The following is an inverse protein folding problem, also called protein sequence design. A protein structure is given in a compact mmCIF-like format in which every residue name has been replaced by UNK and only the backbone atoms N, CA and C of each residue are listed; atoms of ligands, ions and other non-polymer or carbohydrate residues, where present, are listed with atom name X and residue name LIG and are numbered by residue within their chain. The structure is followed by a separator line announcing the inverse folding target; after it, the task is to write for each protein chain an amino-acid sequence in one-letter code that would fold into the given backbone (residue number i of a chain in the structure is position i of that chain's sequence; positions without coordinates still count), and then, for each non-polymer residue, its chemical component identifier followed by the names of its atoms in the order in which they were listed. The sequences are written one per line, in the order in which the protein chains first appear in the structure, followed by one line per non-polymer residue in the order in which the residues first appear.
data_IF_763673970816
#
_entry.id   IF_763673970816
#
_cell.length_a   1.000
_cell.length_b   1.000
_cell.length_c   1.000
_cell.angle_alpha   90.00
_cell.angle_beta   90.00
_cell.angle_gamma   90.00
#
_symmetry.space_group_name_H-M   'P 1'
#
loop_
_entity.id
_entity.type
_entity.pdbx_description
1 polymer ?
#
# COMPACT_ATOMS: atom_id res chain seq x y z
N UNK A 1 -16.15 -10.63 17.90
CA UNK A 1 -14.91 -10.40 17.30
C UNK A 1 -14.50 -11.30 15.84
N UNK A 2 -15.26 -11.78 15.48
CA UNK A 2 -15.41 -12.50 14.41
C UNK A 2 -14.78 -12.12 12.88
N UNK A 3 -15.29 -10.64 12.44
CA UNK A 3 -15.80 -10.16 11.01
C UNK A 3 -14.08 -9.66 10.37
N UNK A 4 -13.09 -9.47 11.78
CA UNK A 4 -12.05 -8.95 10.49
C UNK A 4 -11.32 -10.08 10.94
N UNK A 5 -11.27 -11.41 11.20
CA UNK A 5 -10.91 -12.54 10.70
C UNK A 5 -11.07 -13.36 8.92
N UNK A 6 -12.48 -12.97 8.73
CA UNK A 6 -13.22 -13.16 7.79
C UNK A 6 -12.27 -12.75 6.87
N UNK A 7 -12.50 -11.10 6.69
CA UNK A 7 -11.49 -10.15 6.09
C UNK A 7 -10.08 -10.44 5.67
N UNK A 8 -9.68 -11.45 6.87
CA UNK A 8 -8.04 -11.19 6.45
C UNK A 8 -8.00 -12.78 6.02
N UNK A 9 -8.59 -13.88 5.93
CA UNK A 9 -8.77 -15.08 5.53
C UNK A 9 -9.78 -15.44 4.92
N UNK A 10 -10.33 -14.59 3.69
CA UNK A 10 -10.88 -14.80 3.16
C UNK A 10 -9.98 -15.03 1.46
N UNK A 11 -9.23 -14.07 1.80
CA UNK A 11 -7.78 -14.71 0.82
C UNK A 11 -8.37 -13.22 -0.66
N UNK A 12 -9.63 -13.20 -0.84
CA UNK A 12 -9.97 -12.07 -1.70
C UNK A 12 -9.79 -10.93 -1.52
N UNK A 13 -9.87 -10.69 -0.26
CA UNK A 13 -9.72 -8.78 -0.17
C UNK A 13 -8.20 -8.58 -0.28
N UNK A 14 -7.44 -9.57 -0.01
CA UNK A 14 -6.27 -9.45 0.46
C UNK A 14 -5.67 -9.48 -1.41
N UNK A 15 -5.78 -10.43 -1.69
CA UNK A 15 -5.56 -10.69 -3.25
C UNK A 15 -6.06 -9.40 -4.14
N UNK A 16 -7.14 -9.07 -4.02
CA UNK A 16 -7.87 -8.20 -4.65
C UNK A 16 -6.85 -6.89 -4.52
N UNK A 17 -6.50 -6.03 -3.24
CA UNK A 17 -6.31 -5.26 -2.79
C UNK A 17 -4.69 -5.27 -3.51
N UNK A 18 -3.99 -6.36 -3.23
CA UNK A 18 -2.43 -6.55 -3.88
C UNK A 18 -2.98 -6.11 -5.69
N UNK A 19 -3.27 -6.61 -6.60
CA UNK A 19 -4.01 -6.63 -7.61
C UNK A 19 -4.53 -5.30 -7.75
N UNK A 20 -4.93 -4.54 -7.25
CA UNK A 20 -5.28 -2.94 -7.53
C UNK A 20 -4.26 -2.49 -8.06
N UNK A 21 -3.40 -2.27 -6.70
CA UNK A 21 -2.09 -2.02 -6.07
C UNK A 21 -1.16 -2.35 -7.15
N UNK A 22 -0.94 -3.46 -7.94
CA UNK A 22 0.09 -3.88 -8.98
C UNK A 22 -0.95 -2.78 -10.19
N UNK A 23 -2.34 -2.92 -10.45
CA UNK A 23 -2.33 -2.19 -11.71
C UNK A 23 -2.57 -0.49 -11.94
N UNK A 24 -1.93 -0.09 -10.88
CA UNK A 24 -2.22 1.27 -10.23
C UNK A 24 -0.99 1.90 -10.54
N UNK A 25 -0.07 1.00 -10.11
CA UNK A 25 1.17 0.80 -10.21
C UNK A 25 2.40 0.82 -11.89
N UNK A 26 1.07 -0.30 -12.59
CA UNK A 26 1.21 -0.31 -14.00
C UNK A 26 0.97 0.88 -14.93
N UNK A 27 -0.45 1.37 -14.78
CA UNK A 27 -0.88 2.84 -15.13
C UNK A 27 -0.17 3.69 -15.12
N UNK A 28 0.35 3.94 -13.79
CA UNK A 28 1.50 4.69 -12.88
C UNK A 28 2.88 4.95 -14.40
N UNK A 29 3.37 3.45 -14.40
CA UNK A 29 4.77 3.25 -15.13
C UNK A 29 4.20 3.63 -16.52
N UNK A 30 3.11 3.15 -17.41
CA UNK A 30 2.43 3.47 -18.23
C UNK A 30 2.57 4.60 -18.94
N UNK A 31 1.92 5.82 -18.06
CA UNK A 31 2.24 7.54 -18.08
C UNK A 31 3.40 7.69 -18.10
N UNK A 32 4.07 7.49 -17.34
CA UNK A 32 5.62 8.00 -16.88
C UNK A 32 6.97 7.60 -17.62
N UNK A 33 6.97 6.01 -18.10
CA UNK A 33 7.76 5.02 -18.75
C UNK A 33 8.88 6.38 -19.12
N UNK A 34 8.26 6.87 -20.35
CA UNK A 34 9.98 8.11 -20.96
C UNK A 34 10.36 8.51 -19.99
N UNK A 35 10.62 8.37 -18.63
CA UNK A 35 11.04 9.27 -18.09
C UNK A 35 11.81 8.30 -16.67
N UNK A 36 11.80 7.00 -16.71
CA UNK A 36 12.11 5.89 -15.68
C UNK A 36 12.81 5.05 -16.57
N UNK A 37 14.42 5.31 -16.36
CA UNK A 37 15.32 4.16 -16.71
C UNK A 37 15.53 3.37 -15.78
N UNK A 38 14.88 2.45 -15.79
CA UNK A 38 14.60 0.94 -14.64
C UNK A 38 15.67 -0.30 -15.38
N UNK A 39 16.21 -0.90 -14.53
CA UNK A 39 16.55 -2.12 -14.97
C UNK A 39 14.93 -3.12 -14.66
N UNK A 40 14.69 -4.53 -15.24
CA UNK A 40 14.19 -5.19 -14.87
C UNK A 40 13.51 -5.60 -13.39
N UNK A 41 15.04 -5.55 -12.98
CA UNK A 41 14.90 -6.19 -11.49
C UNK A 41 14.30 -5.03 -10.46
N UNK A 42 14.84 -3.76 -10.76
CA UNK A 42 14.27 -2.37 -10.23
C UNK A 42 12.62 -2.10 -10.30
N UNK A 43 12.57 -2.83 -11.69
CA UNK A 43 10.72 -2.42 -11.64
C UNK A 43 10.24 -3.34 -10.94
N UNK A 44 10.24 -4.96 -11.20
CA UNK A 44 10.05 -5.59 -10.28
C UNK A 44 9.80 -5.70 -8.52
N UNK A 45 10.80 -5.32 -8.18
CA UNK A 45 11.34 -4.95 -6.44
C UNK A 45 10.26 -3.52 -6.14
N UNK A 46 10.51 -2.90 -7.08
CA UNK A 46 9.61 -1.56 -7.01
C UNK A 46 8.39 -2.04 -7.10
N UNK A 47 7.44 -2.54 -7.92
CA UNK A 47 6.09 -3.54 -7.80
C UNK A 47 5.72 -4.08 -6.74
N UNK A 48 6.32 -5.14 -6.22
CA UNK A 48 6.26 -5.33 -5.11
C UNK A 48 6.32 -4.80 -3.91
N UNK A 49 7.13 -3.58 -4.08
CA UNK A 49 6.88 -2.93 -2.71
C UNK A 49 5.33 -1.86 -2.53
N UNK A 50 5.02 -1.25 -3.85
CA UNK A 50 4.60 -0.33 -4.13
C UNK A 50 2.74 -1.29 -3.53
N UNK A 51 2.77 -2.73 -4.54
CA UNK A 51 1.87 -3.91 -4.32
C UNK A 51 1.69 -3.85 -3.14
N UNK A 52 2.59 -4.05 -1.96
CA UNK A 52 2.49 -4.14 0.03
C UNK A 52 2.22 -3.18 0.16
N UNK A 53 2.67 -2.00 -0.24
CA UNK A 53 2.54 -0.65 0.18
C UNK A 53 0.59 -0.65 0.33
N UNK A 54 0.13 -0.69 -1.26
CA UNK A 54 -1.03 -0.60 -1.42
C UNK A 54 -2.22 -1.32 -0.52
N UNK A 55 -1.37 -2.35 -0.58
CA UNK A 55 -2.66 -3.65 0.12
C UNK A 55 -2.68 -3.06 1.70
N UNK A 56 -2.22 -2.55 2.15
CA UNK A 56 -2.16 -2.36 3.50
C UNK A 56 -3.23 -2.03 4.07
N UNK A 57 -3.57 -0.26 3.51
CA UNK A 57 -4.66 0.85 3.55
C UNK A 57 -5.87 0.25 3.06
N UNK A 58 -5.63 -0.13 1.64
CA UNK A 58 -7.06 -0.93 1.34
C UNK A 58 -7.58 -1.79 1.88
N UNK A 59 -6.88 -2.89 2.66
CA UNK A 59 -7.24 -3.84 3.45
C UNK A 59 -8.08 -3.23 4.47
N UNK A 60 -7.70 -2.24 5.31
CA UNK A 60 -8.49 -1.17 6.07
C UNK A 60 -9.87 -0.81 5.53
N UNK A 61 -9.95 -0.29 4.73
CA UNK A 61 -11.06 0.56 3.82
C UNK A 61 -12.01 -1.17 3.58
N UNK A 62 -11.56 -2.00 2.86
CA UNK A 62 -12.18 -3.07 2.90
C UNK A 62 -13.30 -3.63 4.09
N UNK A 63 -12.21 -3.81 5.32
CA UNK A 63 -12.57 -3.84 6.73
C UNK A 63 -13.79 -3.21 7.08
N UNK A 64 -13.50 -1.86 6.86
CA UNK A 64 -14.60 -0.53 7.30
C UNK A 64 -16.02 -0.41 6.27
N UNK A 65 -16.42 -1.01 5.00
CA UNK A 65 -17.31 -1.51 4.33
C UNK A 65 -17.86 -2.54 5.14
N UNK A 66 -17.07 -3.88 5.38
CA UNK A 66 -17.33 -5.09 6.06
C UNK A 66 -18.08 -5.33 6.81
N UNK A 67 -17.19 -4.76 7.79
CA UNK A 67 -16.84 -4.52 9.57
C UNK A 67 -17.21 -3.73 10.29
N UNK A 68 -17.20 -2.31 9.61
CA UNK A 68 -17.63 -0.84 10.38
C UNK A 68 -16.07 -0.51 10.63
N UNK A 69 -16.03 0.93 10.88
CA UNK A 69 -15.07 2.07 11.16
C UNK A 69 -14.27 1.23 12.35
N UNK A 70 -14.70 0.91 13.42
CA UNK A 70 -14.33 0.28 15.04
C UNK A 70 -12.86 -0.83 14.27
N UNK A 71 -13.92 -1.62 13.65
CA UNK A 71 -12.74 -2.40 13.02
C UNK A 71 -11.56 -2.26 12.10
N UNK A 72 -11.84 -1.33 11.31
CA UNK A 72 -11.09 -0.59 10.59
C UNK A 72 -9.59 -0.19 11.26
N UNK A 73 -10.26 0.90 12.24
CA UNK A 73 -9.10 1.36 13.01
C UNK A 73 -8.51 0.47 13.49
N UNK A 74 -8.64 -0.57 14.21
CA UNK A 74 -7.92 -1.64 15.21
C UNK A 74 -7.47 -2.35 13.79
N UNK A 75 -7.53 -2.69 12.86
CA UNK A 75 -6.93 -3.33 11.69
C UNK A 75 -5.60 -2.94 11.36
N UNK A 76 -5.83 -1.50 11.20
CA UNK A 76 -4.93 -0.35 10.41
C UNK A 76 -3.91 -0.10 11.76
N UNK A 77 -4.45 0.09 12.88
CA UNK A 77 -2.93 0.21 14.24
C UNK A 77 -2.14 -0.96 14.17
N UNK A 78 -2.94 -2.55 13.91
CA UNK A 78 -2.51 -4.27 13.26
C UNK A 78 -0.94 -3.37 12.02
N UNK A 79 -1.70 -3.57 11.29
CA UNK A 79 -0.89 -3.41 10.09
C UNK A 79 0.57 -2.31 9.94
N UNK A 80 -0.20 -1.51 10.78
CA UNK A 80 1.10 -0.28 11.04
C UNK A 80 1.93 -0.96 11.76
N UNK A 81 1.77 -1.83 12.73
CA UNK A 81 3.01 -2.07 13.42
C UNK A 81 4.08 -3.53 13.12
N UNK A 82 3.68 -3.97 12.32
CA UNK A 82 4.32 -5.07 11.43
C UNK A 82 5.64 -4.66 10.52
N UNK A 83 5.67 -3.39 9.99
CA UNK A 83 6.54 -2.53 9.62
C UNK A 83 7.10 -3.51 8.05
N UNK A 84 6.46 -3.78 7.37
CA UNK A 84 6.77 -5.50 6.26
C UNK A 84 7.40 -4.36 5.38
N UNK A 85 7.21 -2.84 5.24
CA UNK A 85 7.68 -2.28 4.04
C UNK A 85 9.26 -2.33 4.27
N UNK A 86 9.97 -2.13 5.61
CA UNK A 86 11.12 -2.16 5.58
C UNK A 86 11.52 -3.17 5.37
N UNK A 87 11.09 -4.63 5.10
CA UNK A 87 11.72 -5.61 4.47
C UNK A 87 11.71 -5.90 2.60
N UNK A 88 10.65 -5.02 2.39
CA UNK A 88 10.34 -5.32 1.02
C UNK A 88 10.48 -3.80 0.13
N UNK A 89 10.78 -2.57 0.80
CA UNK A 89 11.20 -1.62 0.35
C UNK A 89 12.61 -1.08 0.65
N UNK A 90 13.01 -0.44 -0.50
CA UNK A 90 14.06 0.67 0.44
C UNK A 90 13.59 1.90 0.18
N UNK A 91 14.61 2.91 0.78
CA UNK A 91 13.91 4.23 1.08
C UNK A 91 13.80 4.60 -0.01
N UNK A 92 14.27 4.91 -0.91
CA UNK A 92 13.64 5.57 -2.21
C UNK A 92 12.52 4.66 -2.89
N UNK A 93 12.13 3.57 -2.68
CA UNK A 93 10.82 2.85 -2.97
C UNK A 93 9.65 3.71 -1.91
N UNK A 94 9.85 4.12 -0.61
CA UNK A 94 9.44 4.69 0.20
C UNK A 94 8.86 5.98 -0.26
N UNK A 95 10.04 6.79 -0.41
CA UNK A 95 9.87 8.17 -0.82
C UNK A 95 8.97 8.17 -2.44
N UNK A 96 9.07 7.09 -3.18
CA UNK A 96 8.99 7.72 -4.07
C UNK A 96 7.35 7.11 -3.92
N UNK A 97 6.58 6.07 -2.97
CA UNK A 97 5.33 6.09 -3.13
C UNK A 97 4.56 7.34 -2.36
N UNK A 98 5.21 8.47 -1.35
CA UNK A 98 4.84 9.25 -0.78
C UNK A 98 4.95 10.83 -1.68
N UNK A 99 5.72 10.52 -2.58
CA UNK A 99 5.36 12.02 -3.06
C UNK A 99 5.14 12.12 -4.73
N UNK A 100 5.53 11.01 -5.39
CA UNK A 100 4.99 10.42 -6.76
C UNK A 100 3.64 9.85 -6.67
N UNK A 101 3.91 8.44 -6.19
CA UNK A 101 2.41 7.27 -6.58
C UNK A 101 1.40 7.99 -5.84
N UNK A 102 1.15 8.90 -4.64
CA UNK A 102 0.16 8.84 -4.06
C UNK A 102 -0.45 9.97 -4.34
N UNK A 103 0.19 10.97 -5.25
CA UNK A 103 -0.08 12.36 -6.03
C UNK A 103 -0.66 11.53 -7.23
N UNK A 104 -0.03 10.60 -7.78
CA UNK A 104 -0.82 10.53 -9.24
C UNK A 104 -2.25 9.95 -8.93
N UNK A 105 -2.56 8.95 -7.67
CA UNK A 105 -3.44 8.34 -7.53
C UNK A 105 -4.66 9.11 -7.09
N UNK A 106 -4.59 10.43 -7.13
CA UNK A 106 -5.56 11.54 -7.07
C UNK A 106 -6.61 11.00 -5.91
N UNK A 107 -5.84 11.12 -5.33
CA UNK A 107 -7.21 10.48 -3.70
C UNK A 107 -7.81 11.40 -3.40
N UNK A 108 -8.58 11.06 -2.62
CA UNK A 108 -8.88 12.51 -1.66
C UNK A 108 -8.61 12.32 -0.65
N UNK A 109 -8.20 13.64 0.30
CA UNK A 109 -7.22 13.94 1.36
C UNK A 109 -7.23 12.79 2.12
N UNK A 110 -8.32 12.51 3.16
CA UNK A 110 -8.36 11.64 4.14
C UNK A 110 -7.77 10.48 3.58
N UNK A 111 -8.34 9.79 2.86
CA UNK A 111 -7.94 8.44 2.04
C UNK A 111 -6.01 8.59 1.77
N UNK A 112 -5.66 10.00 1.30
CA UNK A 112 -4.47 9.86 0.90
C UNK A 112 -3.78 9.81 2.53
N UNK A 113 -3.88 10.46 3.34
CA UNK A 113 -3.79 10.53 4.95
C UNK A 113 -3.30 9.24 5.57
N UNK A 114 -4.22 8.45 5.26
CA UNK A 114 -4.57 6.98 5.80
C UNK A 114 -3.31 6.49 5.42
N UNK A 115 -3.10 6.22 3.95
CA UNK A 115 -2.61 5.52 2.78
C UNK A 115 -0.68 6.02 2.95
N UNK A 116 -0.38 7.19 3.29
CA UNK A 116 0.37 8.05 3.55
C UNK A 116 0.97 7.35 4.99
N UNK A 117 0.55 7.24 5.62
CA UNK A 117 0.71 7.05 7.04
C UNK A 117 1.13 5.58 7.70
N UNK A 118 1.00 5.03 6.83
CA UNK A 118 1.81 3.32 6.27
C UNK A 118 2.93 3.39 5.89
N UNK A 119 3.61 4.58 5.05
CA UNK A 119 4.68 4.93 4.72
C UNK A 119 5.54 5.95 6.29
N UNK A 120 5.05 6.36 7.25
CA UNK A 120 5.49 6.97 7.87
C UNK A 120 5.74 5.99 9.49
N UNK A 121 6.89 4.83 8.76
CA UNK A 121 7.65 4.22 10.07
C UNK A 121 8.92 4.82 9.99
N UNK A 122 8.95 5.05 11.13
CA UNK A 122 10.39 5.36 11.52
C UNK A 122 11.93 4.90 11.26
N UNK A 123 12.82 5.84 10.56
CA UNK A 123 13.86 6.06 9.82
C UNK A 123 14.29 4.90 9.91
N UNK A 124 14.04 4.73 8.09
CA UNK A 124 15.32 3.19 7.71
C UNK A 124 16.80 3.41 8.24
N UNK A 125 16.72 2.66 9.30
CA UNK A 125 18.32 3.00 9.88
C UNK A 125 19.32 3.02 8.80
N UNK A 126 20.01 3.74 8.63
CA UNK A 126 21.44 3.37 7.87
C UNK A 126 22.30 2.35 8.38
#
# INVERSE_FOLDING_TARGET
MSCFKDVLNDGETNVGCQREGNTEYENYMQSFDHLVKSTTEETERRKRCVSVAYSLPCIGDANKVICGEDSSAMILSILKRVDILKWLCTDSDVHFLQTKFLDFLKMERETKDVYSSFFHSRKLSS
#
